data_IF_286119480335
#
_entry.id   IF_286119480335
#
_cell.length_a   1.000
_cell.length_b   1.000
_cell.length_c   1.000
_cell.angle_alpha   90.00
_cell.angle_beta   90.00
_cell.angle_gamma   90.00
#
_symmetry.space_group_name_H-M   'P 1'
#
loop_
_entity.id
_entity.type
_entity.pdbx_description
1 polymer ?
#
# COMPACT_ATOMS: atom_id res chain seq x y z
N UNK A 1 3.11 -13.36 -37.96
CA UNK A 1 4.02 -12.07 -38.61
C UNK A 1 2.95 -11.01 -38.65
N UNK A 2 2.90 -10.02 -37.90
CA UNK A 2 1.79 -8.95 -37.82
C UNK A 2 2.61 -7.64 -37.56
N UNK A 3 2.63 -6.68 -38.52
CA UNK A 3 2.81 -5.45 -38.46
C UNK A 3 2.69 -4.41 -37.72
N UNK A 4 3.54 -3.59 -37.12
CA UNK A 4 3.00 -2.47 -36.21
C UNK A 4 2.71 -1.05 -36.96
N UNK A 5 2.06 -0.77 -37.39
CA UNK A 5 1.38 0.80 -37.74
C UNK A 5 2.06 1.91 -36.91
N UNK A 6 2.98 2.86 -37.46
CA UNK A 6 3.72 3.58 -37.14
C UNK A 6 2.73 5.30 -36.79
N UNK A 7 2.24 5.73 -35.68
CA UNK A 7 1.60 7.19 -35.63
C UNK A 7 3.02 8.13 -36.16
N UNK A 8 2.03 8.84 -37.27
CA UNK A 8 3.04 10.05 -37.64
C UNK A 8 2.73 11.29 -36.82
N UNK A 9 3.43 12.27 -36.11
CA UNK A 9 3.74 13.33 -35.25
C UNK A 9 3.37 14.25 -36.10
N UNK A 10 2.73 15.67 -36.51
CA UNK A 10 3.22 16.18 -37.18
C UNK A 10 3.89 17.14 -36.41
N UNK A 11 4.91 18.47 -36.86
CA UNK A 11 5.60 19.74 -36.55
C UNK A 11 4.98 20.44 -36.09
N UNK A 12 5.30 21.24 -34.89
CA UNK A 12 5.04 22.67 -34.34
C UNK A 12 4.66 23.77 -35.16
N UNK A 13 3.78 24.59 -35.29
CA UNK A 13 3.65 26.03 -36.34
C UNK A 13 4.59 27.30 -35.18
N UNK A 14 5.10 27.77 -35.94
CA UNK A 14 5.61 29.37 -35.54
C UNK A 14 5.03 29.88 -35.00
N UNK A 15 5.11 30.52 -33.51
CA UNK A 15 4.72 31.42 -32.53
C UNK A 15 4.83 32.83 -33.09
N UNK A 16 3.66 34.17 -32.95
CA UNK A 16 3.59 35.40 -33.16
C UNK A 16 4.35 36.32 -32.21
N UNK A 17 5.57 36.77 -32.86
CA UNK A 17 6.02 38.01 -32.48
C UNK A 17 5.60 39.47 -31.93
N UNK A 18 5.15 39.99 -30.62
CA UNK A 18 4.17 40.87 -30.91
C UNK A 18 5.11 42.07 -29.20
N UNK A 19 5.21 43.09 -30.40
CA UNK A 19 6.23 44.12 -30.04
C UNK A 19 5.43 44.58 -28.76
N UNK A 20 6.65 45.88 -27.58
CA UNK A 20 6.28 46.52 -26.87
C UNK A 20 6.60 47.61 -27.69
N UNK A 21 5.63 48.51 -26.77
CA UNK A 21 5.62 50.25 -26.68
C UNK A 21 6.39 51.11 -25.58
N UNK A 22 6.58 51.88 -25.97
CA UNK A 22 7.71 52.86 -24.96
C UNK A 22 6.68 54.18 -23.87
N UNK A 23 7.38 54.65 -22.84
CA UNK A 23 6.95 55.71 -22.21
C UNK A 23 6.36 57.11 -22.57
N UNK A 24 5.89 57.91 -21.71
CA UNK A 24 5.47 59.26 -22.50
C UNK A 24 5.31 60.12 -20.90
N UNK A 25 6.20 60.77 -21.32
CA UNK A 25 6.89 62.10 -20.09
C UNK A 25 5.13 63.23 -19.78
N UNK A 26 5.46 63.60 -18.62
CA UNK A 26 4.71 64.62 -17.91
C UNK A 26 4.42 65.65 -18.39
N UNK A 27 3.35 66.82 -17.75
CA UNK A 27 3.65 67.94 -17.30
C UNK A 27 3.41 68.40 -16.30
N UNK A 28 4.16 69.11 -15.13
CA UNK A 28 3.95 69.20 -14.04
C UNK A 28 2.77 70.62 -14.18
N UNK A 29 1.63 70.76 -12.78
CA UNK A 29 1.32 71.97 -11.90
C UNK A 29 0.93 73.14 -12.08
N UNK A 30 0.05 74.16 -12.09
CA UNK A 30 0.18 74.73 -11.00
C UNK A 30 -0.75 75.24 -9.54
N UNK A 31 -0.28 75.39 -8.72
CA UNK A 31 -0.81 75.96 -7.27
C UNK A 31 -1.57 76.88 -7.29
N UNK A 32 -2.69 76.82 -6.28
CA UNK A 32 -3.61 78.15 -6.04
C UNK A 32 -4.10 77.59 -4.28
N UNK A 33 -3.80 78.17 -3.65
CA UNK A 33 -5.00 78.10 -1.89
C UNK A 33 -5.67 79.68 -2.54
N UNK A 34 -6.35 80.03 -2.15
CA UNK A 34 -7.29 80.59 -0.71
C UNK A 34 -8.58 80.52 -0.65
N UNK A 35 -9.46 80.78 0.05
CA UNK A 35 -10.51 80.26 1.07
C UNK A 35 -11.93 80.97 1.34
N UNK A 36 -12.66 79.90 1.70
CA UNK A 36 -13.91 80.49 2.08
C UNK A 36 -15.05 79.45 2.29
N UNK A 37 -15.89 79.91 3.13
CA UNK A 37 -17.10 79.31 3.44
C UNK A 37 -17.83 78.23 3.47
N UNK A 38 -18.67 77.99 4.52
CA UNK A 38 -19.68 77.09 5.56
C UNK A 38 -20.32 76.40 5.14
N UNK A 39 -20.65 75.00 5.00
CA UNK A 39 -21.95 74.84 5.21
C UNK A 39 -21.87 73.27 4.61
N UNK A 40 -21.53 72.39 5.34
CA UNK A 40 -22.55 71.06 5.45
C UNK A 40 -21.28 70.04 6.22
N UNK A 41 -21.99 68.66 6.68
CA UNK A 41 -21.33 67.49 6.93
C UNK A 41 -21.65 66.23 5.62
N UNK A 42 -20.76 67.10 4.54
CA UNK A 42 -20.30 65.95 4.00
C UNK A 42 -19.46 64.72 4.10
N UNK A 43 -18.95 64.79 5.24
CA UNK A 43 -18.02 63.60 5.87
C UNK A 43 -18.95 62.62 5.98
N UNK A 44 -20.51 62.58 6.36
CA UNK A 44 -21.33 61.11 6.65
C UNK A 44 -21.31 60.15 5.43
N UNK A 45 -21.27 60.61 4.35
CA UNK A 45 -21.54 60.13 3.41
C UNK A 45 -20.33 60.01 2.62
N UNK A 46 -19.38 59.84 2.82
CA UNK A 46 -18.22 59.69 2.19
C UNK A 46 -17.53 59.15 2.91
N UNK A 47 -17.56 59.03 4.32
CA UNK A 47 -17.18 58.24 4.81
C UNK A 47 -17.81 56.63 4.99
N UNK A 48 -19.40 56.40 5.13
CA UNK A 48 -19.95 55.66 4.96
C UNK A 48 -19.54 55.06 3.31
N UNK A 49 -19.07 55.82 2.38
CA UNK A 49 -19.03 54.81 1.20
C UNK A 49 -16.97 54.76 0.96
N UNK A 50 -16.45 55.31 1.88
CA UNK A 50 -15.04 54.67 2.27
C UNK A 50 -15.10 53.41 3.15
N UNK A 51 -15.77 53.51 4.02
CA UNK A 51 -16.17 52.31 5.01
C UNK A 51 -16.56 51.04 3.84
N UNK A 52 -17.55 51.23 3.36
CA UNK A 52 -17.87 50.13 2.37
C UNK A 52 -16.79 49.76 1.07
N UNK A 53 -15.96 50.85 0.40
CA UNK A 53 -15.25 50.95 -0.03
C UNK A 53 -14.11 49.80 0.68
N UNK A 54 -14.08 50.14 1.72
CA UNK A 54 -12.77 49.33 2.88
C UNK A 54 -13.09 47.58 3.21
N UNK A 55 -14.31 47.52 3.46
CA UNK A 55 -15.19 46.22 3.85
C UNK A 55 -15.10 45.39 2.08
N UNK A 56 -15.46 45.92 0.56
CA UNK A 56 -15.37 45.49 -0.20
C UNK A 56 -14.11 45.08 -0.94
N UNK A 57 -12.99 46.14 -0.30
CA UNK A 57 -11.24 45.76 -0.54
C UNK A 57 -10.80 44.31 0.05
N UNK A 58 -11.56 44.39 1.96
CA UNK A 58 -11.22 43.23 2.47
C UNK A 58 -11.78 42.23 2.07
N UNK A 59 -12.70 41.67 1.88
CA UNK A 59 -13.81 40.77 1.59
C UNK A 59 -12.82 40.53 -0.12
N UNK A 60 -12.35 40.94 -0.92
CA UNK A 60 -11.55 40.80 -2.36
C UNK A 60 -10.60 40.13 -1.75
N UNK A 61 -9.59 40.66 -0.76
CA UNK A 61 -8.46 40.53 -0.40
C UNK A 61 -8.46 38.97 0.43
N UNK A 62 -9.60 38.75 1.49
CA UNK A 62 -9.74 37.43 2.00
C UNK A 62 -10.15 36.51 0.40
N UNK A 63 -10.86 36.86 -0.18
CA UNK A 63 -11.57 35.63 -1.44
C UNK A 63 -10.18 35.53 -2.38
N UNK A 64 -9.22 36.62 -2.76
CA UNK A 64 -8.02 36.12 -3.28
C UNK A 64 -7.15 35.31 -2.40
N UNK A 65 -7.09 35.32 -0.69
CA UNK A 65 -5.97 34.78 -0.45
C UNK A 65 -6.64 33.61 -0.30
N UNK A 66 -8.08 32.97 0.14
CA UNK A 66 -8.71 31.52 0.08
C UNK A 66 -8.33 31.10 -1.34
N UNK A 67 -8.70 31.78 -2.60
CA UNK A 67 -8.24 31.31 -3.29
C UNK A 67 -6.87 30.68 -3.76
N UNK A 68 -5.96 31.61 -3.51
CA UNK A 68 -4.92 31.23 -3.58
C UNK A 68 -3.80 30.21 -2.81
N UNK A 69 -5.18 29.79 -1.70
CA UNK A 69 -4.36 28.46 -0.63
C UNK A 69 -5.35 27.39 -1.31
N UNK A 70 -6.56 27.45 -1.77
CA UNK A 70 -7.06 26.46 -2.20
C UNK A 70 -6.29 26.08 -3.80
N UNK A 71 -5.70 26.94 -4.17
CA UNK A 71 -4.97 26.73 -5.70
C UNK A 71 -3.52 25.98 -5.22
N UNK A 72 -3.12 26.26 -4.15
CA UNK A 72 -1.58 26.28 -3.54
C UNK A 72 -1.60 24.47 -3.20
N UNK A 73 -2.82 24.25 -2.75
CA UNK A 73 -3.41 22.70 -2.00
C UNK A 73 -3.58 22.36 -2.94
N UNK A 74 -4.35 22.56 -3.99
CA UNK A 74 -4.66 21.93 -5.20
C UNK A 74 -3.51 21.59 -6.28
N UNK A 75 -2.41 22.29 -6.35
CA UNK A 75 -1.36 21.92 -6.92
C UNK A 75 -0.01 21.93 -6.50
N UNK A 76 0.09 21.87 -4.94
CA UNK A 76 1.10 21.31 -4.35
C UNK A 76 0.47 20.33 -3.46
N UNK A 77 -0.25 20.21 -2.91
CA UNK A 77 -0.50 18.63 -2.05
C UNK A 77 -1.15 17.72 -2.95
N UNK A 78 -1.71 18.08 -4.18
CA UNK A 78 -2.36 16.71 -4.28
C UNK A 78 -1.10 15.80 -5.40
N UNK A 79 -0.16 16.50 -6.01
CA UNK A 79 0.50 15.81 -6.62
C UNK A 79 1.70 15.61 -5.78
N UNK A 80 1.89 16.24 -4.30
CA UNK A 80 3.16 15.15 -3.61
C UNK A 80 2.72 14.66 -3.01
N UNK A 81 1.13 14.19 -2.52
CA UNK A 81 0.50 12.94 -1.89
C UNK A 81 0.57 11.98 -3.12
N UNK A 82 -0.16 12.04 -4.01
CA UNK A 82 0.35 10.56 -5.22
C UNK A 82 1.25 10.64 -5.54
N UNK A 83 2.60 11.84 -6.03
CA UNK A 83 4.07 11.63 -5.61
C UNK A 83 4.41 10.68 -4.72
N UNK A 84 4.35 10.51 -3.54
CA UNK A 84 4.62 10.24 -2.43
C UNK A 84 4.25 8.52 -2.61
N UNK A 85 2.79 8.74 -3.10
CA UNK A 85 2.14 7.50 -2.91
C UNK A 85 2.83 6.29 -4.24
N UNK A 86 3.34 7.13 -5.25
CA UNK A 86 4.05 6.18 -6.26
C UNK A 86 4.88 5.92 -6.17
N UNK A 87 6.17 6.53 -5.26
CA UNK A 87 7.31 6.50 -5.33
C UNK A 87 7.40 5.12 -4.14
N UNK A 88 6.80 4.88 -3.09
CA UNK A 88 6.41 4.41 -1.68
C UNK A 88 5.64 2.86 -2.28
N UNK A 89 5.34 2.89 -3.58
CA UNK A 89 4.85 1.37 -4.24
C UNK A 89 6.08 0.66 -4.34
N UNK A 90 6.68 -0.79 -3.99
CA UNK A 90 7.22 -1.62 -4.13
C UNK A 90 6.95 -2.18 -5.74
N UNK A 91 7.76 -2.37 -6.42
CA UNK A 91 7.74 -2.61 -7.73
C UNK A 91 7.73 -4.16 -7.88
N UNK A 92 7.68 -5.01 -6.49
CA UNK A 92 7.39 -6.41 -7.07
C UNK A 92 5.80 -6.18 -7.23
N UNK A 93 5.17 -5.50 -6.15
CA UNK A 93 3.58 -5.68 -6.48
C UNK A 93 3.55 -5.29 -8.50
N UNK A 94 4.15 -4.22 -8.63
CA UNK A 94 4.42 -4.18 -10.31
C UNK A 94 4.34 -5.25 -10.69
N UNK A 95 5.17 -6.14 -10.96
CA UNK A 95 5.73 -7.53 -11.65
C UNK A 95 4.65 -8.61 -10.98
N UNK A 96 3.63 -8.54 -10.22
CA UNK A 96 2.89 -9.54 -9.56
C UNK A 96 1.25 -8.49 -10.60
N UNK A 97 1.16 -7.66 -10.26
CA UNK A 97 0.19 -7.06 -11.60
C UNK A 97 0.42 -6.95 -12.95
N UNK A 98 1.70 -7.10 -13.54
CA UNK A 98 1.66 -7.96 -14.61
C UNK A 98 1.51 -9.51 -15.20
N UNK A 99 1.32 -10.43 -14.17
CA UNK A 99 0.90 -11.36 -14.20
C UNK A 99 -0.24 -11.40 -15.24
N UNK A 100 -0.32 -12.44 -16.06
CA UNK A 100 -1.20 -12.54 -17.03
C UNK A 100 -2.61 -13.52 -16.62
N UNK A 101 -3.22 -12.94 -15.37
CA UNK A 101 -4.44 -13.53 -15.05
C UNK A 101 -5.31 -13.07 -15.57
N UNK A 102 -6.14 -13.26 -15.75
CA UNK A 102 -8.06 -13.09 -16.22
C UNK A 102 -8.62 -12.86 -15.28
N UNK A 103 -9.46 -11.59 -15.17
CA UNK A 103 -10.07 -10.31 -14.08
C UNK A 103 -10.88 -11.10 -13.12
N UNK A 104 -11.60 -12.34 -13.31
CA UNK A 104 -12.50 -13.43 -12.56
C UNK A 104 -11.04 -14.12 -11.20
N UNK A 105 -9.55 -13.83 -11.72
CA UNK A 105 -8.87 -14.27 -10.65
C UNK A 105 -8.52 -13.70 -9.64
N UNK A 106 -8.99 -11.72 -10.27
CA UNK A 106 -8.25 -10.73 -9.28
C UNK A 106 -8.95 -9.58 -8.93
N UNK A 107 -10.28 -10.50 -8.88
CA UNK A 107 -11.66 -9.50 -8.16
C UNK A 107 -11.04 -8.12 -7.42
N UNK A 108 -10.48 -8.41 -6.13
CA UNK A 108 -10.03 -7.70 -5.38
C UNK A 108 -8.82 -7.81 -4.94
N UNK A 109 -8.04 -6.92 -4.98
CA UNK A 109 -6.30 -7.20 -4.15
C UNK A 109 -5.82 -6.43 -3.37
N UNK A 110 -5.42 -6.97 -2.19
CA UNK A 110 -4.93 -6.12 -1.03
C UNK A 110 -3.73 -6.50 -0.87
N UNK A 111 -2.67 -5.11 -0.85
CA UNK A 111 -1.41 -5.56 -0.69
C UNK A 111 -0.73 -5.16 1.08
N UNK A 112 0.39 -5.86 1.06
CA UNK A 112 0.71 -5.65 2.57
C UNK A 112 2.33 -5.73 2.57
N UNK A 113 2.94 -4.60 3.08
CA UNK A 113 4.45 -5.33 3.24
C UNK A 113 5.28 -4.76 4.57
N UNK A 114 5.56 -6.04 4.98
CA UNK A 114 6.02 -5.78 6.60
C UNK A 114 8.21 -5.89 6.31
N UNK A 115 8.80 -5.58 7.40
CA UNK A 115 10.38 -6.00 7.47
C UNK A 115 11.20 -4.59 6.58
N UNK A 116 12.03 -4.76 6.84
CA UNK A 116 12.80 -3.65 6.29
C UNK A 116 13.51 -4.22 5.00
N UNK A 117 13.60 -3.03 4.00
CA UNK A 117 14.12 -2.86 2.82
C UNK A 117 15.68 -3.13 2.49
N UNK A 118 16.55 -2.52 3.49
CA UNK A 118 17.33 -3.00 3.67
C UNK A 118 17.56 -4.37 4.91
N UNK A 119 17.04 -5.08 4.98
CA UNK A 119 17.27 -6.45 6.18
C UNK A 119 17.71 -5.87 7.62
N UNK A 120 17.34 -4.67 7.85
CA UNK A 120 18.04 -3.80 9.04
C UNK A 120 16.72 -4.84 10.01
N UNK A 121 17.31 -6.51 10.63
CA UNK A 121 16.48 -7.16 12.07
C UNK A 121 15.46 -8.01 11.13
N UNK A 122 14.86 -7.54 10.00
CA UNK A 122 13.88 -8.60 9.18
C UNK A 122 13.87 -7.59 7.81
N UNK A 123 14.13 -8.98 6.88
CA UNK A 123 13.75 -8.55 5.70
C UNK A 123 12.85 -7.94 4.97
N UNK A 124 12.37 -7.60 4.07
CA UNK A 124 10.87 -7.20 3.45
C UNK A 124 10.55 -8.38 3.11
N UNK A 125 8.95 -8.29 3.53
CA UNK A 125 8.25 -9.27 3.25
C UNK A 125 7.14 -8.76 2.90
N UNK A 126 6.50 -8.98 1.00
CA UNK A 126 5.66 -8.74 0.60
C UNK A 126 4.66 -9.58 0.48
N UNK A 127 3.10 -9.00 1.09
CA UNK A 127 1.82 -10.49 0.85
C UNK A 127 0.92 -9.53 0.14
N UNK A 128 0.03 -10.59 -0.82
CA UNK A 128 -1.12 -9.95 -1.71
C UNK A 128 -1.85 -11.24 -1.23
N UNK A 129 -2.80 -10.43 -1.16
CA UNK A 129 -3.86 -11.65 -1.14
C UNK A 129 -5.32 -11.04 -2.02
N UNK A 130 -5.46 -11.47 -2.78
CA UNK A 130 -6.62 -11.83 -4.02
C UNK A 130 -7.92 -12.70 -3.52
N UNK A 131 -9.08 -12.02 -3.59
CA UNK A 131 -9.85 -12.63 -4.19
C UNK A 131 -10.25 -13.22 -5.09
N UNK A 132 -10.55 -14.39 -5.89
CA UNK A 132 -11.07 -14.79 -6.80
C UNK A 132 -12.39 -15.31 -6.88
N UNK A 133 -13.17 -15.19 -8.28
CA UNK A 133 -14.41 -15.72 -8.54
C UNK A 133 -15.00 -16.99 -8.06
N UNK A 134 -13.94 -17.89 -8.50
CA UNK A 134 -14.02 -19.19 -9.17
C UNK A 134 -13.05 -20.42 -8.11
N UNK A 135 -13.87 -21.32 -7.92
CA UNK A 135 -12.49 -22.33 -7.37
C UNK A 135 -11.90 -22.39 -6.64
N UNK A 136 -11.18 -23.06 -5.80
CA UNK A 136 -9.52 -22.55 -5.85
C UNK A 136 -8.85 -23.83 -6.56
N UNK A 137 -9.20 -24.78 -7.55
CA UNK A 137 -8.93 -25.28 -8.42
C UNK A 137 -8.24 -24.99 -9.42
N UNK A 138 -9.30 -23.94 -9.91
CA UNK A 138 -9.22 -23.11 -10.99
C UNK A 138 -8.56 -22.77 -11.33
N UNK A 139 -8.56 -21.44 -9.63
CA UNK A 139 -7.40 -20.53 -9.27
C UNK A 139 -6.25 -20.61 -9.63
N UNK A 140 -5.79 -21.91 -9.17
CA UNK A 140 -4.56 -22.26 -8.57
C UNK A 140 -4.16 -22.51 -10.52
N UNK A 141 -4.32 -23.46 -11.14
CA UNK A 141 -4.25 -23.50 -12.41
C UNK A 141 -3.56 -21.91 -13.21
N UNK A 142 -4.72 -20.89 -13.19
CA UNK A 142 -4.01 -19.84 -13.72
C UNK A 142 -3.40 -19.03 -13.37
N UNK A 143 -3.04 -19.16 -12.06
CA UNK A 143 -1.87 -18.13 -11.13
C UNK A 143 -0.12 -18.73 -11.50
N UNK A 144 -0.65 -20.19 -11.73
CA UNK A 144 0.63 -21.50 -11.96
C UNK A 144 1.32 -20.91 -13.40
N UNK A 145 -0.35 -21.25 -13.87
CA UNK A 145 0.44 -21.41 -15.68
C UNK A 145 0.94 -19.60 -15.83
N UNK A 146 0.32 -18.46 -15.22
CA UNK A 146 0.74 -17.19 -15.28
C UNK A 146 2.32 -16.95 -14.66
N UNK A 147 2.76 -17.75 -13.86
CA UNK A 147 4.12 -17.58 -13.23
C UNK A 147 5.08 -18.22 -13.82
N UNK A 148 4.62 -19.11 -14.52
CA UNK A 148 5.58 -20.18 -15.73
C UNK A 148 5.27 -19.29 -17.19
N UNK A 149 4.84 -18.45 -17.34
CA UNK A 149 4.68 -17.78 -18.31
C UNK A 149 5.35 -16.12 -18.16
N UNK A 150 5.26 -16.15 -17.11
CA UNK A 150 6.28 -14.81 -16.71
C UNK A 150 7.43 -15.28 -16.20
N UNK A 151 7.70 -16.49 -15.92
CA UNK A 151 9.72 -17.22 -16.01
C UNK A 151 9.48 -17.83 -14.27
N UNK A 152 8.68 -17.66 -13.52
CA UNK A 152 9.00 -18.03 -12.78
C UNK A 152 9.01 -19.95 -12.83
N UNK A 153 9.86 -20.47 -12.00
CA UNK A 153 10.13 -21.74 -11.56
C UNK A 153 9.33 -22.77 -10.37
N UNK A 154 8.52 -23.81 -11.02
CA UNK A 154 8.51 -24.29 -9.78
C UNK A 154 9.55 -24.79 -8.65
N UNK A 155 9.74 -24.70 -7.44
CA UNK A 155 11.00 -24.54 -6.79
C UNK A 155 10.40 -26.15 -5.48
N UNK A 156 11.11 -27.19 -5.86
CA UNK A 156 10.46 -27.99 -4.75
C UNK A 156 11.77 -28.23 -3.65
N UNK A 157 11.68 -27.64 -2.68
CA UNK A 157 12.02 -28.08 -1.46
C UNK A 157 11.54 -28.83 -0.18
N UNK A 158 11.97 -29.22 0.74
CA UNK A 158 11.62 -29.79 1.52
C UNK A 158 11.09 -28.91 2.51
N UNK A 159 11.03 -27.56 2.62
CA UNK A 159 10.29 -26.99 3.78
C UNK A 159 9.46 -26.31 2.85
N UNK A 160 8.81 -26.90 1.96
CA UNK A 160 7.80 -26.16 0.73
C UNK A 160 6.40 -26.90 1.49
N UNK A 161 5.44 -25.93 2.16
CA UNK A 161 4.91 -26.78 3.05
C UNK A 161 3.76 -27.79 1.76
N UNK A 162 3.64 -28.71 2.61
CA UNK A 162 2.49 -29.74 1.62
C UNK A 162 1.27 -29.71 1.99
N UNK A 163 0.49 -30.56 1.13
CA UNK A 163 -1.17 -30.45 0.98
C UNK A 163 -2.02 -30.37 2.13
N UNK A 164 -1.61 -30.37 3.33
CA UNK A 164 -2.25 -30.64 4.61
C UNK A 164 -3.44 -29.64 4.72
N UNK A 165 -3.39 -28.56 4.17
CA UNK A 165 -4.47 -27.73 4.55
C UNK A 165 -5.33 -27.37 3.20
N UNK A 166 -6.48 -27.18 3.43
CA UNK A 166 -7.39 -27.20 2.31
C UNK A 166 -7.27 -26.11 1.63
N UNK A 167 -6.59 -26.41 0.32
CA UNK A 167 -6.00 -25.96 -0.65
C UNK A 167 -4.75 -26.18 -1.39
N UNK A 168 -4.41 -25.59 -2.56
CA UNK A 168 -2.89 -25.74 -2.81
C UNK A 168 -2.05 -24.78 -2.62
N UNK A 169 -0.76 -25.24 -1.97
CA UNK A 169 0.40 -25.00 -1.80
C UNK A 169 1.59 -24.84 -2.92
N UNK A 170 1.83 -24.13 -3.39
CA UNK A 170 2.97 -24.16 -4.13
C UNK A 170 4.07 -23.15 -4.19
N UNK A 171 5.50 -23.66 -4.13
CA UNK A 171 6.66 -22.70 -3.66
C UNK A 171 7.16 -22.21 -5.53
N UNK A 172 7.87 -21.11 -5.95
CA UNK A 172 8.52 -20.79 -6.99
C UNK A 172 9.20 -19.98 -6.09
N UNK A 173 10.41 -19.57 -7.73
CA UNK A 173 11.79 -19.05 -7.36
C UNK A 173 11.77 -17.93 -8.50
N UNK A 174 12.50 -16.56 -8.89
CA UNK A 174 12.94 -15.95 -10.24
C UNK A 174 13.84 -15.26 -9.32
N UNK A 175 15.20 -15.36 -10.40
CA UNK A 175 16.36 -14.48 -10.02
C UNK A 175 16.32 -14.31 -8.61
N UNK A 176 16.46 -13.46 -7.85
CA UNK A 176 16.46 -13.44 -6.25
C UNK A 176 15.71 -13.27 -5.60
N UNK A 177 14.29 -13.80 -6.29
CA UNK A 177 13.20 -13.98 -5.21
C UNK A 177 12.35 -14.98 -4.97
N UNK A 178 11.82 -15.64 -3.73
CA UNK A 178 10.73 -16.74 -4.17
C UNK A 178 9.77 -16.31 -3.43
N UNK A 179 8.73 -17.10 -3.86
CA UNK A 179 7.30 -16.91 -3.86
C UNK A 179 6.56 -18.34 -3.56
N UNK A 180 5.92 -17.50 -2.04
CA UNK A 180 4.70 -19.10 -2.14
C UNK A 180 3.39 -18.70 -2.45
N UNK A 181 2.85 -19.05 -2.88
CA UNK A 181 1.84 -19.37 -3.68
C UNK A 181 0.76 -20.20 -3.09
N UNK A 182 -0.39 -19.62 -2.29
CA UNK A 182 -1.29 -20.55 -1.40
C UNK A 182 -3.06 -20.05 -1.89
N UNK A 183 -3.39 -20.93 -2.71
CA UNK A 183 -4.81 -20.73 -3.47
C UNK A 183 -5.86 -21.50 -2.42
N UNK A 184 -6.78 -21.32 -2.04
CA UNK A 184 -7.98 -21.94 -1.01
C UNK A 184 -9.09 -21.50 -0.98
N UNK A 185 -9.73 -22.09 -0.32
CA UNK A 185 -11.73 -21.58 -0.06
C UNK A 185 -11.70 -20.36 0.55
N UNK A 186 -12.15 -19.49 0.61
CA UNK A 186 -12.51 -18.15 1.62
C UNK A 186 -13.09 -18.85 2.83
N UNK A 187 -12.47 -18.00 3.98
CA UNK A 187 -13.02 -18.33 5.32
C UNK A 187 -14.75 -17.57 5.22
N UNK A 188 -15.61 -18.54 5.58
CA UNK A 188 -16.93 -18.16 5.83
C UNK A 188 -17.61 -17.64 7.05
N UNK A 189 -16.54 -16.98 7.97
CA UNK A 189 -16.42 -16.51 9.18
C UNK A 189 -16.63 -14.88 8.91
N UNK A 190 -17.80 -14.13 8.82
CA UNK A 190 -17.59 -12.50 8.86
C UNK A 190 -16.77 -12.12 9.68
N UNK A 191 -16.14 -11.08 9.15
CA UNK A 191 -14.89 -10.27 10.09
C UNK A 191 -15.51 -9.44 10.95
N UNK A 192 -14.82 -9.78 12.36
CA UNK A 192 -15.42 -9.33 13.88
C UNK A 192 -15.68 -7.92 13.41
N UNK A 193 -16.91 -7.12 13.91
CA UNK A 193 -17.35 -5.86 14.14
C UNK A 193 -16.38 -5.19 14.84
N UNK A 194 -16.02 -3.81 14.28
CA UNK A 194 -15.15 -2.57 15.12
C UNK A 194 -16.03 -2.53 16.46
N UNK A 195 -15.28 -2.87 17.59
CA UNK A 195 -15.56 -2.28 18.97
C UNK A 195 -16.75 -3.69 19.28
N UNK A 196 -16.73 -4.42 19.24
CA UNK A 196 -17.40 -6.06 19.88
C UNK A 196 -15.82 -7.15 20.32
N UNK A 197 -16.20 -7.27 21.74
CA UNK A 197 -15.36 -8.28 22.36
C UNK A 197 -15.51 -9.68 21.27
N UNK A 198 -14.18 -9.77 20.88
CA UNK A 198 -13.50 -11.02 20.09
C UNK A 198 -14.51 -11.96 21.23
N UNK A 199 -15.77 -12.37 21.13
CA UNK A 199 -16.40 -13.60 21.48
C UNK A 199 -16.55 -14.35 20.44
N UNK A 200 -15.37 -15.11 20.18
CA UNK A 200 -16.22 -16.77 19.29
C UNK A 200 -17.42 -17.39 19.72
N UNK A 201 -18.52 -16.84 18.42
CA UNK A 201 -19.88 -17.74 19.36
C UNK A 201 -19.40 -19.11 18.94
N UNK A 202 -19.72 -20.22 19.76
CA UNK A 202 -19.26 -21.88 19.69
C UNK A 202 -20.46 -21.44 17.72
N UNK A 203 -19.57 -22.99 17.09
CA UNK A 203 -20.16 -22.39 15.79
C UNK A 203 -21.33 -22.86 16.00
N UNK A 204 -22.57 -22.47 15.41
CA UNK A 204 -24.29 -22.75 15.31
C UNK A 204 -24.18 -23.25 14.07
N UNK A 205 -24.30 -24.94 14.23
CA UNK A 205 -25.13 -26.01 13.16
C UNK A 205 -25.83 -24.86 11.73
N UNK A 206 -26.90 -24.11 12.48
CA UNK A 206 -27.06 -23.23 11.30
C UNK A 206 -26.41 -22.37 10.52
N UNK A 207 -25.47 -21.39 11.02
CA UNK A 207 -24.40 -21.29 10.32
C UNK A 207 -23.56 -21.88 9.59
N UNK A 208 -23.58 -22.90 9.60
CA UNK A 208 -22.81 -23.79 8.46
C UNK A 208 -23.04 -22.88 6.87
N UNK A 209 -21.53 -22.19 7.15
CA UNK A 209 -21.17 -21.75 5.48
C UNK A 209 -22.27 -21.51 4.49
N UNK A 210 -23.25 -20.60 4.62
CA UNK A 210 -23.41 -20.51 3.15
C UNK A 210 -22.26 -20.35 2.17
N UNK A 211 -22.20 -21.47 1.47
CA UNK A 211 -20.90 -21.76 0.79
C UNK A 211 -20.52 -21.32 0.03
N UNK A 212 -19.41 -20.28 0.81
CA UNK A 212 -18.68 -18.79 0.19
C UNK A 212 -17.95 -19.11 -1.05
N UNK A 213 -18.49 -18.31 -2.11
CA UNK A 213 -17.92 -18.80 -3.68
C UNK A 213 -17.04 -18.27 -3.72
N UNK A 214 -16.16 -18.70 -4.53
CA UNK A 214 -14.65 -18.09 -5.10
C UNK A 214 -13.78 -18.96 -3.97
N UNK A 215 -12.20 -17.85 -4.52
CA UNK A 215 -11.43 -18.71 -3.89
C UNK A 215 -10.42 -17.46 -3.42
N UNK A 216 -9.26 -17.64 -2.27
CA UNK A 216 -8.80 -16.76 -1.75
C UNK A 216 -7.41 -16.75 -2.35
N UNK A 217 -6.38 -16.47 -2.92
CA UNK A 217 -5.23 -16.53 -3.11
C UNK A 217 -4.57 -15.69 -2.11
N UNK A 218 -3.32 -16.35 -1.43
CA UNK A 218 -2.28 -16.00 -0.92
C UNK A 218 -1.38 -15.94 -1.33
N UNK A 219 -0.33 -14.64 -1.82
CA UNK A 219 1.02 -14.87 -2.04
C UNK A 219 1.98 -14.10 -1.37
N UNK A 220 2.93 -14.67 -1.03
CA UNK A 220 4.31 -14.25 -0.20
C UNK A 220 5.30 -13.94 -1.16
N UNK A 221 6.35 -12.91 -1.16
CA UNK A 221 7.26 -12.49 -1.70
C UNK A 221 8.49 -12.53 -1.00
N UNK A 222 9.46 -12.96 -1.20
CA UNK A 222 10.67 -13.06 -0.34
C UNK A 222 12.09 -12.41 -1.25
N UNK A 223 13.02 -11.95 -0.68
CA UNK A 223 13.93 -12.04 -1.20
C UNK A 223 14.78 -13.53 -0.64
N UNK A 224 15.49 -14.17 -2.03
CA UNK A 224 15.79 -15.74 -1.50
C UNK A 224 16.76 -15.51 0.07
N UNK A 225 17.36 -14.45 -0.14
CA UNK A 225 18.87 -13.73 1.12
C UNK A 225 17.79 -14.39 2.15
N UNK A 226 16.98 -14.07 2.65
CA UNK A 226 16.17 -14.05 3.74
C UNK A 226 14.85 -15.47 3.78
N UNK A 227 15.05 -16.67 3.01
CA UNK A 227 14.65 -17.45 2.73
C UNK A 227 15.02 -18.53 3.29
N UNK A 228 15.21 -18.90 4.81
CA UNK A 228 15.76 -20.33 5.39
C UNK A 228 16.28 -21.33 4.22
N UNK A 229 14.90 -21.49 3.69
CA UNK A 229 15.06 -23.03 2.60
C UNK A 229 16.06 -23.20 1.51
N UNK A 230 16.74 -21.58 1.54
CA UNK A 230 17.77 -21.45 0.52
C UNK A 230 19.22 -21.60 2.01
N UNK A 231 19.39 -21.67 2.68
CA UNK A 231 20.12 -21.88 3.22
C UNK A 231 21.17 -23.35 3.25
N UNK A 232 22.64 -23.16 3.40
CA UNK A 232 22.41 -24.78 3.63
C UNK A 232 22.38 -25.16 4.63
N UNK A 233 21.77 -26.59 4.75
CA UNK A 233 21.71 -27.87 5.61
C UNK A 233 22.75 -27.42 6.67
N UNK A 234 22.54 -27.41 7.77
CA UNK A 234 23.86 -27.79 8.52
C UNK A 234 24.34 -28.95 8.41
N UNK A 235 25.86 -29.37 8.03
CA UNK A 235 26.22 -30.73 7.41
C UNK A 235 26.54 -31.29 8.87
N UNK A 236 26.45 -31.43 9.79
CA UNK A 236 26.32 -31.83 11.32
C UNK A 236 25.64 -32.74 11.50
N UNK A 237 26.60 -34.49 10.96
CA UNK A 237 26.22 -35.73 11.41
C UNK A 237 25.30 -35.86 12.90
N UNK A 238 24.15 -35.86 12.81
CA UNK A 238 23.21 -36.12 14.15
C UNK A 238 24.01 -36.80 15.39
N UNK A 239 24.97 -37.87 15.22
CA UNK A 239 25.90 -39.05 15.23
C UNK A 239 27.28 -38.09 16.27
N UNK A 240 27.38 -36.95 15.63
CA UNK A 240 28.77 -36.42 16.72
C UNK A 240 28.29 -35.06 17.02
N UNK A 241 26.82 -34.89 17.65
CA UNK A 241 26.38 -34.55 19.20
C UNK A 241 25.78 -35.09 19.62
N UNK A 242 26.51 -34.99 21.07
CA UNK A 242 26.87 -36.37 22.01
C UNK A 242 25.30 -37.03 22.53
N UNK A 243 25.36 -37.99 22.51
CA UNK A 243 24.58 -38.80 23.37
C UNK A 243 23.97 -38.61 24.41
N UNK A 244 22.32 -37.33 24.55
CA UNK A 244 21.95 -37.19 25.66
C UNK A 244 22.20 -38.05 26.89
N UNK A 245 22.36 -37.86 28.08
CA UNK A 245 22.09 -39.10 28.81
C UNK A 245 21.16 -39.32 29.45
N UNK A 246 20.33 -40.15 29.16
CA UNK A 246 19.32 -40.29 29.82
C UNK A 246 19.37 -40.04 31.38
N UNK A 247 18.39 -39.90 31.59
CA UNK A 247 17.64 -39.29 33.48
C UNK A 247 17.70 -41.09 34.11
N UNK A 248 18.77 -41.53 34.62
CA UNK A 248 18.69 -42.30 35.32
C UNK A 248 17.84 -42.02 36.48
N UNK A 249 16.92 -41.66 36.64
CA UNK A 249 15.75 -41.94 37.76
C UNK A 249 16.16 -43.49 38.32
N UNK A 250 17.57 -43.27 38.78
CA UNK A 250 17.82 -44.47 40.15
C UNK A 250 17.64 -43.75 41.36
N UNK A 251 16.62 -44.58 41.98
CA UNK A 251 15.91 -44.23 43.05
C UNK A 251 17.06 -43.39 44.45
N UNK A 252 16.09 -42.66 44.85
CA UNK A 252 17.19 -42.03 46.13
C UNK A 252 17.29 -43.09 47.07
N UNK A 253 18.19 -43.69 47.96
CA UNK A 253 18.13 -45.19 48.70
C UNK A 253 18.27 -44.40 50.21
N UNK A 254 17.60 -43.21 50.79
CA UNK A 254 17.62 -42.60 51.67
C UNK A 254 15.82 -42.59 52.32
N UNK A 255 15.18 -43.62 51.96
CA UNK A 255 13.83 -43.39 52.75
C UNK A 255 14.80 -44.32 54.14
N UNK A 256 14.45 -43.53 55.09
CA UNK A 256 14.38 -43.66 56.91
C UNK A 256 13.24 -42.40 57.53
N UNK A 257 11.81 -43.28 57.33
CA UNK A 257 10.77 -42.12 57.77
C UNK A 257 11.57 -42.14 59.48
N UNK A 258 11.65 -40.59 59.84
CA UNK A 258 11.27 -40.81 61.11
C UNK A 258 10.38 -40.15 61.72
N UNK A 259 9.53 -41.27 62.25
CA UNK A 259 8.23 -41.12 63.56
C UNK A 259 8.27 -39.84 64.23
N UNK A 260 7.52 -39.10 64.34
CA UNK A 260 7.06 -38.27 65.01
C UNK A 260 6.63 -38.91 66.35
N UNK A 261 6.48 -38.83 67.72
CA UNK A 261 6.09 -39.09 68.32
C UNK A 261 4.70 -37.98 69.31
N UNK A 262 3.94 -38.97 69.52
CA UNK A 262 2.01 -38.23 69.93
C UNK A 262 2.25 -37.13 70.99
#
# INVERSE_FOLDING_TARGET
>A
MTARAAAVVPPPGPEPDVAAPRPVDVPSLPDTADPGEAGAPAGGLRGARSELRRQMRERRRLRMIALALVSLVLLGAVPLYFGFRTLSRDPVFDTLDALDVPGWATAKTVDDVSGSRWCLIECRLRERTITSERSPEDTAKVYEAALRQDGWRPWHVAMCPAEEEKGSYTCWRKDELTLDLWVRAPACVPPPVDGAPAIVPSPDPSTAAETCTGSLVSVKVRNAIDDERTRPLPSTEPTLTGEEPLPTLTGDPLGEPTSSPS
#
